data_IF_099723013784
#
_entry.id   IF_099723013784
#
_cell.length_a   1.000
_cell.length_b   1.000
_cell.length_c   1.000
_cell.angle_alpha   90.00
_cell.angle_beta   90.00
_cell.angle_gamma   90.00
#
_symmetry.space_group_name_H-M   'P 1'
#
loop_
_entity.id
_entity.type
_entity.pdbx_description
1 polymer ?
#
# COMPACT_ATOMS: atom_id res chain seq x y z
N UNK A 1 -10.86 -7.77 -19.97
CA UNK A 1 -10.29 -7.14 -21.11
C UNK A 1 -10.03 -5.81 -21.59
N UNK A 2 -9.41 -5.39 -20.30
CA UNK A 2 -9.34 -3.66 -20.97
C UNK A 2 -9.14 -3.43 -22.16
N UNK A 3 -9.71 -2.16 -22.77
CA UNK A 3 -8.79 -1.45 -23.40
C UNK A 3 -7.85 -0.31 -23.70
N UNK A 4 -6.83 -0.96 -24.08
CA UNK A 4 -5.34 -0.16 -23.11
C UNK A 4 -5.32 0.78 -23.93
N UNK A 5 -5.20 1.54 -25.10
CA UNK A 5 -5.78 2.37 -26.51
C UNK A 5 -6.74 3.02 -26.08
N UNK A 6 -7.54 3.04 -25.02
CA UNK A 6 -8.59 4.06 -24.67
C UNK A 6 -7.90 4.61 -23.18
N UNK A 7 -7.45 4.22 -22.55
CA UNK A 7 -6.94 4.39 -21.34
C UNK A 7 -5.61 5.07 -21.27
N UNK A 8 -4.91 4.91 -22.30
CA UNK A 8 -3.64 5.49 -22.47
C UNK A 8 -3.92 6.97 -23.21
N UNK A 9 -4.99 7.34 -23.63
CA UNK A 9 -5.19 8.41 -24.29
C UNK A 9 -5.87 8.86 -23.12
N UNK A 10 -6.91 8.41 -22.21
CA UNK A 10 -7.20 8.71 -21.05
C UNK A 10 -6.21 9.61 -20.21
N UNK A 11 -5.33 8.73 -20.00
CA UNK A 11 -3.66 9.24 -19.39
C UNK A 11 -3.61 10.13 -19.86
N UNK A 12 -3.13 10.19 -21.25
CA UNK A 12 -2.42 11.31 -21.88
C UNK A 12 -2.84 12.56 -21.75
N UNK A 13 -4.35 12.81 -21.65
CA UNK A 13 -5.15 14.26 -21.03
C UNK A 13 -4.66 14.47 -19.45
N UNK A 14 -4.59 14.25 -19.01
CA UNK A 14 -4.42 14.02 -17.56
C UNK A 14 -2.99 13.60 -17.23
N UNK A 15 -2.51 13.18 -17.53
CA UNK A 15 -1.09 13.19 -16.66
C UNK A 15 -0.42 14.25 -15.68
N UNK A 16 -0.90 15.17 -16.09
CA UNK A 16 -0.50 16.42 -14.99
C UNK A 16 -1.14 16.44 -13.86
N UNK A 17 -2.21 16.05 -13.77
CA UNK A 17 -2.61 15.83 -12.68
C UNK A 17 -2.88 14.46 -11.90
N UNK A 18 -2.57 13.98 -12.45
CA UNK A 18 -1.79 12.50 -12.14
C UNK A 18 -0.49 12.24 -10.60
N UNK A 19 0.14 13.75 -10.73
CA UNK A 19 1.45 13.83 -9.92
C UNK A 19 0.63 14.12 -8.57
N UNK A 20 1.19 13.60 -7.38
CA UNK A 20 0.56 14.16 -6.14
C UNK A 20 2.36 14.44 -5.53
N UNK A 21 2.43 15.12 -4.59
CA UNK A 21 3.30 15.17 -3.42
C UNK A 21 3.05 13.94 -2.51
N UNK A 22 3.45 13.84 -1.88
CA UNK A 22 3.72 12.92 -0.42
C UNK A 22 2.87 13.68 0.44
N UNK A 23 2.39 15.18 0.69
CA UNK A 23 1.41 15.30 1.63
C UNK A 23 0.00 14.81 0.99
N UNK A 24 -0.23 15.38 0.07
CA UNK A 24 -1.64 15.00 -0.79
C UNK A 24 -1.58 13.51 -0.72
N UNK A 25 -0.95 12.38 -0.95
CA UNK A 25 -0.68 11.10 -1.27
C UNK A 25 -1.44 10.87 1.00
N UNK A 26 -0.92 11.60 1.82
CA UNK A 26 -0.82 11.24 3.17
C UNK A 26 -2.25 11.31 3.26
N UNK A 27 -2.56 12.65 2.61
CA UNK A 27 -3.89 13.32 3.07
C UNK A 27 -5.40 12.37 2.33
N UNK A 28 -5.20 11.77 1.49
CA UNK A 28 -5.97 10.96 0.49
C UNK A 28 -6.10 9.63 1.35
N UNK A 29 -4.97 9.41 1.68
CA UNK A 29 -4.99 8.10 2.48
C UNK A 29 -5.55 8.19 3.51
N UNK A 30 -5.34 8.96 4.18
CA UNK A 30 -5.77 9.26 5.40
C UNK A 30 -7.25 9.69 5.71
N UNK A 31 -7.56 10.27 4.29
CA UNK A 31 -9.43 10.93 4.20
C UNK A 31 -10.14 9.67 3.68
N UNK A 32 -9.71 8.75 3.08
CA UNK A 32 -10.21 7.50 2.23
C UNK A 32 -10.71 6.25 2.90
N UNK A 33 -9.41 6.16 4.04
CA UNK A 33 -9.54 5.17 4.49
C UNK A 33 -9.13 5.00 6.03
N UNK A 34 -9.88 6.38 6.17
CA UNK A 34 -9.47 6.65 8.31
C UNK A 34 -8.36 6.15 8.84
N UNK A 35 -7.23 6.22 7.75
CA UNK A 35 -5.93 5.81 8.30
C UNK A 35 -5.10 6.65 9.23
N UNK A 36 -4.40 5.86 10.37
CA UNK A 36 -3.88 6.93 11.53
C UNK A 36 -2.18 6.65 11.03
N UNK A 37 -1.77 8.12 11.70
CA UNK A 37 -0.56 7.52 11.51
C UNK A 37 0.04 6.81 12.80
N UNK A 38 0.99 6.03 13.13
CA UNK A 38 2.08 5.30 13.79
C UNK A 38 3.68 5.80 13.92
N UNK A 39 4.59 5.41 14.62
CA UNK A 39 5.83 5.40 14.70
C UNK A 39 6.50 4.13 14.05
N UNK A 40 7.05 4.47 12.84
CA UNK A 40 8.10 3.22 12.49
C UNK A 40 8.74 2.12 12.77
N UNK A 41 9.01 2.71 14.48
CA UNK A 41 9.70 1.89 15.47
C UNK A 41 9.13 0.63 15.83
N UNK A 42 8.08 0.89 15.73
CA UNK A 42 7.14 0.25 16.25
C UNK A 42 6.92 -1.30 15.22
N UNK A 43 7.56 -1.25 13.95
CA UNK A 43 7.95 -2.12 13.10
C UNK A 43 9.20 -2.55 13.25
N UNK A 44 9.33 -4.00 14.06
CA UNK A 44 11.22 -3.82 14.48
C UNK A 44 11.95 -4.13 13.03
N UNK A 45 10.97 -5.01 12.69
CA UNK A 45 11.74 -5.91 10.97
C UNK A 45 12.32 -4.65 10.00
N UNK A 46 11.22 -3.52 10.09
CA UNK A 46 11.20 -2.83 8.96
C UNK A 46 13.44 -2.29 8.73
N UNK A 47 14.08 -1.88 9.85
CA UNK A 47 15.05 -1.36 10.22
C UNK A 47 15.99 -2.27 9.25
N UNK A 48 15.69 -3.29 8.94
CA UNK A 48 16.62 -4.58 7.88
C UNK A 48 15.96 -4.73 7.01
N UNK A 49 14.76 -3.62 6.50
CA UNK A 49 13.82 -3.65 4.86
C UNK A 49 14.92 -3.37 4.01
N UNK A 50 15.45 -4.20 3.21
CA UNK A 50 16.55 -3.99 2.05
C UNK A 50 15.38 -2.72 0.87
N UNK A 51 14.15 -3.21 0.74
CA UNK A 51 13.59 -2.19 0.15
C UNK A 51 13.33 -1.05 -0.16
N UNK A 52 13.50 -0.62 1.59
CA UNK A 52 13.36 0.60 1.40
C UNK A 52 14.78 1.48 2.46
N UNK A 53 15.08 2.99 2.71
CA UNK A 53 16.01 3.73 3.15
C UNK A 53 15.66 3.84 4.71
N UNK A 54 15.53 3.14 5.34
CA UNK A 54 14.81 2.88 6.62
C UNK A 54 14.60 4.98 7.00
N UNK A 55 16.10 5.59 6.77
CA UNK A 55 15.94 7.21 6.95
C UNK A 55 15.14 7.87 6.31
N UNK A 56 14.65 7.55 4.95
CA UNK A 56 13.51 8.24 4.48
C UNK A 56 12.15 7.54 4.57
N UNK A 57 11.84 6.53 5.20
CA UNK A 57 10.97 6.43 5.73
C UNK A 57 10.10 8.14 6.42
N UNK A 58 9.55 8.45 5.66
CA UNK A 58 8.77 9.84 6.17
C UNK A 58 7.04 9.55 7.03
N UNK A 59 6.30 8.53 6.62
CA UNK A 59 4.99 7.80 7.49
C UNK A 59 4.69 6.36 7.35
N UNK A 60 3.93 6.03 8.37
CA UNK A 60 3.67 4.99 8.46
C UNK A 60 2.16 4.93 8.86
N UNK A 61 1.60 4.38 8.27
CA UNK A 61 -0.01 4.24 8.74
C UNK A 61 -0.70 3.00 9.02
N UNK A 62 -1.39 3.01 9.75
CA UNK A 62 -2.58 1.89 10.06
C UNK A 62 -4.31 2.16 9.95
N UNK A 63 -4.68 1.17 9.27
CA UNK A 63 -5.91 1.22 9.31
C UNK A 63 -6.21 -0.36 10.12
N UNK A 64 -7.35 -0.22 11.07
CA UNK A 64 -7.63 -1.06 12.21
C UNK A 64 -8.80 -1.01 12.50
N UNK A 65 -10.23 -0.10 11.85
CA UNK A 65 -11.44 0.17 11.91
C UNK A 65 -11.90 -1.27 10.87
N UNK A 66 -13.02 -2.14 12.19
CA UNK A 66 -13.16 -3.39 11.36
C UNK A 66 -14.16 -3.37 10.40
N UNK A 67 -15.36 -2.05 10.14
CA UNK A 67 -15.78 -1.93 9.21
C UNK A 67 -15.06 -1.21 7.89
N UNK A 68 -14.32 -1.11 7.92
CA UNK A 68 -13.10 -0.70 6.95
C UNK A 68 -12.70 -1.65 5.99
N UNK A 69 -12.31 -2.55 7.04
CA UNK A 69 -10.97 -4.01 6.23
C UNK A 69 -11.87 -4.52 6.03
N UNK A 70 -13.19 -4.77 5.94
CA UNK A 70 -14.21 -6.29 5.46
C UNK A 70 -14.56 -5.21 4.54
N UNK A 71 -14.39 -3.93 3.94
CA UNK A 71 -14.63 -3.48 2.22
C UNK A 71 -13.31 -3.53 1.76
N UNK A 72 -12.11 -3.44 2.37
CA UNK A 72 -11.26 -3.34 1.31
C UNK A 72 -10.84 -4.79 1.35
N UNK A 73 -10.48 -5.75 1.92
CA UNK A 73 -10.52 -7.21 1.93
C UNK A 73 -11.34 -8.05 0.52
N UNK A 74 -10.96 -8.73 -0.75
CA UNK A 74 -11.70 -9.02 -1.40
C UNK A 74 -11.69 -10.57 -0.32
N UNK A 75 -12.73 -11.10 -1.10
CA UNK A 75 -13.22 -12.44 -0.18
C UNK A 75 -12.19 -13.61 -0.31
N UNK A 76 -11.26 -13.89 -1.39
CA UNK A 76 -9.87 -14.91 -0.89
C UNK A 76 -9.03 -13.97 -0.14
N UNK A 77 -8.88 -12.92 0.19
CA UNK A 77 -8.02 -12.30 1.18
C UNK A 77 -8.40 -12.72 2.98
N UNK A 78 -9.94 -12.48 2.96
CA UNK A 78 -10.91 -13.07 4.02
C UNK A 78 -10.74 -14.47 4.50
N UNK A 79 -10.44 -15.38 2.97
CA UNK A 79 -10.42 -16.62 3.24
C UNK A 79 -8.97 -16.82 3.92
N UNK A 80 -8.12 -16.72 3.32
CA UNK A 80 -6.67 -16.33 4.06
C UNK A 80 -6.35 -16.36 5.82
N UNK A 81 -7.18 -14.90 5.75
CA UNK A 81 -7.08 -14.45 7.01
C UNK A 81 -8.06 -15.18 7.82
N UNK A 82 -8.80 -15.68 7.72
CA UNK A 82 -9.42 -16.77 8.45
C UNK A 82 -8.39 -18.02 8.78
N UNK A 83 -7.80 -18.52 8.00
CA UNK A 83 -6.95 -19.48 7.68
C UNK A 83 -6.17 -19.56 8.61
N UNK A 84 -5.61 -18.20 8.91
CA UNK A 84 -4.81 -17.79 10.18
C UNK A 84 -5.18 -17.80 11.34
N UNK A 85 -6.88 -16.88 11.36
CA UNK A 85 -7.35 -16.80 12.38
C UNK A 85 -7.32 -18.33 13.42
N UNK A 86 -7.65 -19.03 12.76
CA UNK A 86 -7.67 -21.22 12.70
C UNK A 86 -6.42 -21.55 13.64
N UNK A 87 -5.45 -21.48 13.00
CA UNK A 87 -4.05 -22.08 12.81
C UNK A 87 -3.60 -21.18 14.62
N UNK A 88 -3.88 -19.77 14.34
CA UNK A 88 -3.18 -18.77 15.50
C UNK A 88 -3.86 -19.15 16.97
N UNK A 89 -5.29 -19.58 17.10
CA UNK A 89 -6.07 -20.38 18.13
C UNK A 89 -5.54 -22.13 18.29
N UNK A 90 -5.09 -22.48 17.51
CA UNK A 90 -4.29 -23.52 17.53
C UNK A 90 -2.94 -23.66 18.49
N UNK A 91 -2.26 -22.15 17.96
CA UNK A 91 -0.65 -21.96 18.49
C UNK A 91 -0.46 -20.52 18.86
N UNK A 92 -1.67 -20.13 20.10
CA UNK A 92 -1.22 -19.43 20.23
C UNK A 92 -0.17 -18.67 21.09
N UNK A 93 0.36 -17.49 20.79
CA UNK A 93 1.20 -16.72 20.90
C UNK A 93 1.42 -16.76 23.02
N UNK A 94 2.73 -17.16 23.16
CA UNK A 94 2.53 -17.44 24.77
C UNK A 94 3.70 -16.35 25.35
N UNK A 95 3.59 -15.30 26.04
CA UNK A 95 3.86 -14.40 27.02
C UNK A 95 5.02 -14.81 27.74
N UNK A 96 5.02 -16.15 28.58
CA UNK A 96 6.34 -16.70 28.61
C UNK A 96 7.79 -16.87 27.78
N UNK A 97 7.33 -16.76 26.64
CA UNK A 97 8.19 -17.50 25.32
C UNK A 97 8.44 -16.80 24.19
N UNK A 98 7.89 -15.45 24.33
CA UNK A 98 8.09 -14.58 23.21
C UNK A 98 8.51 -13.63 23.46
N UNK A 99 9.77 -13.17 23.15
CA UNK A 99 9.95 -11.36 23.24
C UNK A 99 9.39 -10.04 22.42
N UNK A 100 9.55 -9.42 22.51
CA UNK A 100 8.98 -8.23 21.48
C UNK A 100 7.41 -8.85 21.79
N UNK A 101 6.59 -8.68 22.60
CA UNK A 101 5.39 -9.14 22.53
C UNK A 101 4.34 -8.32 22.01
N UNK A 102 4.53 -6.40 22.00
CA UNK A 102 4.00 -5.32 20.99
C UNK A 102 3.73 -5.89 19.95
N UNK A 103 5.36 -6.34 19.21
CA UNK A 103 5.54 -6.47 17.59
C UNK A 103 5.06 -7.54 17.08
N UNK A 104 4.81 -8.75 17.71
CA UNK A 104 4.46 -9.80 17.45
C UNK A 104 3.17 -9.74 17.64
N UNK A 105 2.32 -9.29 18.52
CA UNK A 105 0.85 -8.62 18.32
C UNK A 105 0.44 -8.29 17.64
N UNK A 106 1.05 -7.03 16.75
CA UNK A 106 1.01 -6.25 15.34
C UNK A 106 1.33 -7.04 14.36
N UNK A 107 2.19 -8.27 14.38
CA UNK A 107 2.12 -9.25 13.07
C UNK A 107 0.89 -10.39 13.55
N UNK A 108 0.63 -10.27 14.14
CA UNK A 108 -1.07 -11.76 14.49
C UNK A 108 -2.18 -10.38 14.09
N UNK A 109 -2.11 -9.37 14.73
CA UNK A 109 -3.47 -8.60 14.13
C UNK A 109 -2.69 -8.46 12.48
N UNK A 110 -2.01 -8.18 12.44
CA UNK A 110 -1.84 -8.39 10.40
C UNK A 110 -2.20 -9.61 9.49
N UNK A 111 -1.75 -10.64 10.15
CA UNK A 111 -2.04 -12.20 9.72
C UNK A 111 -3.65 -12.37 9.69
N UNK A 112 -4.21 -12.24 10.89
CA UNK A 112 -5.93 -12.59 11.17
C UNK A 112 -6.10 -11.26 10.49
N UNK A 113 -5.79 -9.90 9.45
CA UNK A 113 -6.68 -9.11 8.39
C UNK A 113 -7.41 -8.14 9.67
N UNK A 114 -6.95 -7.89 10.64
CA UNK A 114 -7.11 -7.34 12.07
C UNK A 114 -6.86 -6.04 11.84
N UNK A 115 -5.83 -5.68 10.68
CA UNK A 115 -5.05 -4.46 10.82
C UNK A 115 -4.22 -4.82 9.15
N UNK A 116 -4.04 -3.36 8.94
CA UNK A 116 -3.17 -3.03 7.50
C UNK A 116 -2.21 -1.78 7.99
N UNK A 117 -0.99 -2.24 7.56
CA UNK A 117 -0.13 -1.20 7.54
C UNK A 117 0.32 -0.91 6.63
N UNK A 118 0.31 0.96 6.25
CA UNK A 118 1.09 1.46 5.27
C UNK A 118 2.35 1.92 5.16
N UNK A 119 3.26 1.70 4.41
CA UNK A 119 4.77 2.38 4.82
C UNK A 119 5.22 2.98 3.52
N UNK A 120 5.26 4.18 3.70
CA UNK A 120 5.51 5.33 3.03
C UNK A 120 6.92 6.00 3.12
N UNK A 121 7.67 5.93 1.52
CA UNK A 121 9.66 6.76 1.85
C UNK A 121 9.37 7.88 1.08
N UNK A 122 10.46 8.67 1.54
CA UNK A 122 10.41 9.68 0.19
C UNK A 122 12.00 10.63 0.51
N UNK A 123 12.03 9.78 -1.16
CA UNK A 123 14.00 10.07 -1.41
C UNK A 123 14.28 11.36 -1.09
N UNK A 124 13.59 12.30 -2.28
CA UNK A 124 13.41 13.96 -2.63
C UNK A 124 12.85 14.36 -1.70
N UNK A 125 12.52 14.04 -0.78
CA UNK A 125 11.39 15.17 0.46
C UNK A 125 10.19 15.87 0.21
N UNK A 126 9.40 15.32 -1.75
CA UNK A 126 8.76 16.02 -2.18
C UNK A 126 7.57 14.67 -3.00
N UNK A 127 8.10 13.80 -3.32
CA UNK A 127 7.26 12.91 -3.47
C UNK A 127 7.53 11.46 -2.81
N UNK A 128 6.66 10.56 -2.64
CA UNK A 128 6.74 9.22 -2.52
C UNK A 128 7.24 8.41 -3.78
N UNK A 129 8.59 8.37 -2.80
CA UNK A 129 9.73 6.94 -3.98
C UNK A 129 9.34 5.60 -3.84
N UNK A 130 8.81 5.22 -2.59
CA UNK A 130 8.30 3.85 -2.59
C UNK A 130 7.50 3.80 -1.17
N UNK A 131 6.40 2.30 -1.89
CA UNK A 131 5.64 2.59 -0.61
C UNK A 131 5.42 0.52 -0.65
N UNK A 132 4.84 0.15 0.96
CA UNK A 132 4.37 -1.27 0.95
C UNK A 132 3.29 -1.36 1.87
N UNK A 133 2.04 -2.44 1.37
CA UNK A 133 1.18 -2.39 2.28
C UNK A 133 1.23 -3.98 2.74
N UNK A 134 1.53 -3.79 3.86
CA UNK A 134 1.78 -5.08 5.19
C UNK A 134 0.42 -5.61 4.67
N UNK A 135 0.60 -7.17 4.92
CA UNK A 135 -0.64 -8.26 4.28
C UNK A 135 -1.62 -8.62 3.23
N UNK A 136 -0.37 -7.89 2.65
CA UNK A 136 -1.10 -7.86 0.81
C UNK A 136 -2.66 -7.04 0.42
N UNK A 137 -2.83 -6.21 1.18
CA UNK A 137 -4.11 -5.64 0.98
C UNK A 137 -4.38 -5.35 -0.58
N UNK A 138 -4.77 -6.34 -1.78
CA UNK A 138 -4.73 -5.55 -3.08
C UNK A 138 -5.20 -4.18 -3.73
N UNK A 139 -6.64 -3.97 -3.18
CA UNK A 139 -7.26 -2.80 -3.60
C UNK A 139 -6.36 -1.80 -2.90
N UNK A 140 -6.04 -1.95 -1.72
CA UNK A 140 -4.90 -0.28 -1.11
C UNK A 140 -4.04 -0.30 -1.85
N UNK A 141 -3.31 -1.62 -2.26
CA UNK A 141 -1.72 -1.73 -3.03
C UNK A 141 -2.05 -1.21 -4.10
N UNK A 142 -3.31 -1.27 -5.31
CA UNK A 142 -3.91 -0.68 -6.10
C UNK A 142 -3.82 0.81 -6.57
N UNK A 143 -4.84 1.00 -4.87
CA UNK A 143 -4.89 2.47 -4.63
C UNK A 143 -3.69 3.89 -4.95
N UNK A 144 -2.75 2.82 -4.09
CA UNK A 144 -1.69 4.16 -3.55
C UNK A 144 -0.70 3.96 -5.14
N UNK A 145 -0.56 2.74 -5.61
CA UNK A 145 0.25 2.64 -6.91
C UNK A 145 -0.18 4.39 -7.64
N UNK A 146 -1.94 4.00 -8.18
CA UNK A 146 -1.89 5.09 -8.76
C UNK A 146 -2.11 6.53 -8.03
N UNK A 147 -1.47 6.53 -7.02
CA UNK A 147 -1.00 7.88 -6.24
C UNK A 147 0.17 8.56 -6.70
N UNK A 148 1.09 7.50 -6.60
CA UNK A 148 2.47 7.44 -6.99
C UNK A 148 2.95 7.84 -7.57
N UNK A 149 2.92 6.66 -9.19
CA UNK A 149 3.74 6.12 -10.05
C UNK A 149 3.48 7.18 -10.94
N UNK A 150 2.48 8.06 -11.31
CA UNK A 150 2.70 9.16 -11.78
C UNK A 150 3.81 10.35 -11.52
N UNK A 151 4.15 10.09 -10.69
CA UNK A 151 5.09 11.29 -10.23
C UNK A 151 6.51 11.03 -9.95
N UNK A 152 6.79 9.08 -10.20
CA UNK A 152 7.59 8.60 -10.25
C UNK A 152 7.95 8.44 -12.02
N UNK A 153 7.00 8.59 -12.54
CA UNK A 153 7.22 8.46 -14.42
C UNK A 153 7.74 9.96 -15.20
N UNK A 154 7.01 10.89 -14.47
CA UNK A 154 7.42 12.28 -14.13
C UNK A 154 8.85 12.82 -14.03
N UNK A 155 9.05 12.01 -13.31
CA UNK A 155 10.82 12.29 -12.55
C UNK A 155 12.07 11.56 -13.85
N UNK A 156 11.47 10.60 -14.38
CA UNK A 156 12.44 9.19 -15.05
C UNK A 156 12.90 8.59 -14.11
N UNK A 157 12.10 7.99 -12.85
CA UNK A 157 12.67 7.16 -11.96
C UNK A 157 12.08 5.82 -12.29
N UNK A 158 11.11 5.56 -12.64
CA UNK A 158 11.07 4.40 -13.68
C UNK A 158 11.66 3.27 -13.64
N UNK A 159 11.58 1.60 -13.45
CA UNK A 159 12.26 0.98 -14.34
C UNK A 159 12.08 0.39 -15.15
N UNK A 160 10.94 0.14 -15.41
CA UNK A 160 10.36 0.04 -16.92
C UNK A 160 9.34 1.16 -18.07
N UNK A 161 9.75 0.70 -19.14
CA UNK A 161 9.06 1.47 -20.08
C UNK A 161 8.03 1.48 -19.90
N UNK A 162 7.57 3.06 -20.03
CA UNK A 162 6.10 4.00 -19.99
C UNK A 162 5.54 3.71 -21.42
N UNK A 163 5.13 2.91 -21.58
CA UNK A 163 4.38 1.36 -22.98
C UNK A 163 3.39 0.91 -22.65
N UNK A 164 2.36 1.27 -23.50
CA UNK A 164 1.13 1.08 -23.20
C UNK A 164 0.96 -0.90 -23.52
N UNK A 165 2.05 -1.57 -24.18
CA UNK A 165 2.38 -2.84 -24.60
C UNK A 165 3.01 -3.90 -22.89
N UNK A 166 3.90 -2.54 -21.67
CA UNK A 166 4.69 -3.20 -20.95
C UNK A 166 3.33 -3.35 -19.95
N UNK A 167 3.77 -4.32 -19.01
CA UNK A 167 2.90 -5.33 -17.54
C UNK A 167 2.43 -3.89 -16.62
N UNK A 168 3.62 -3.94 -16.43
CA UNK A 168 4.02 -2.47 -15.15
C UNK A 168 2.90 -0.99 -15.45
N UNK A 169 3.28 -1.07 -16.72
CA UNK A 169 2.36 0.12 -17.49
C UNK A 169 0.69 0.33 -17.50
N UNK A 170 0.63 -0.95 -17.74
CA UNK A 170 -0.52 -1.17 -18.39
C UNK A 170 -1.66 -1.39 -16.52
N UNK A 171 -0.53 -2.07 -15.14
CA UNK A 171 -1.33 -2.16 -14.64
C UNK A 171 -1.44 -0.68 -13.28
N UNK A 172 -0.76 0.28 -13.86
CA UNK A 172 -0.82 1.02 -13.56
C UNK A 172 -2.13 2.01 -14.31
N UNK A 173 -2.82 2.00 -15.74
CA UNK A 173 -3.45 2.41 -16.36
C UNK A 173 -5.09 1.56 -15.40
N UNK A 174 -5.10 0.52 -15.67
CA UNK A 174 -5.80 -0.41 -14.63
C UNK A 174 -6.40 0.64 -13.20
N UNK A 175 -5.24 0.80 -12.80
CA UNK A 175 -5.13 1.11 -11.34
C UNK A 175 -6.11 2.49 -11.40
N UNK A 176 -5.68 3.43 -12.62
CA UNK A 176 -5.79 4.89 -12.66
C UNK A 176 -7.59 4.45 -12.78
N UNK A 177 -7.78 3.81 -13.90
CA UNK A 177 -9.28 4.00 -14.30
C UNK A 177 -10.35 3.06 -12.98
N UNK A 178 -9.44 2.02 -12.44
CA UNK A 178 -10.57 1.41 -11.29
C UNK A 178 -10.73 2.23 -10.35
N UNK A 179 -9.83 3.45 -10.01
CA UNK A 179 -9.68 4.67 -8.72
C UNK A 179 -10.65 5.82 -9.56
N UNK A 180 -10.91 5.75 -10.56
CA UNK A 180 -11.86 7.13 -11.32
C UNK A 180 -10.87 8.46 -11.85
N UNK A 181 -9.51 8.47 -11.65
CA UNK A 181 -8.41 9.37 -12.09
C UNK A 181 -8.36 9.26 -13.29
N UNK A 182 -8.94 8.12 -14.36
CA UNK A 182 -8.92 8.67 -15.81
C UNK A 182 -10.74 9.49 -16.08
N UNK A 183 -11.45 9.37 -15.29
CA UNK A 183 -12.57 9.43 -15.69
C UNK A 183 -12.81 11.34 -15.34
#
# INVERSE_FOLDING_TARGET
MYNYEKLYKQYLYKKDQLIFTKERVAEMITSKFKAREFSKTKILDLVNDDHFEYTKIYKCFVIDDPSLLIQLFSDEEKKNHREEILDNREHPLNPKRVKEWEYNHLLLDEQEGRRIDIILESKDGLYVSEFTVRDSCEKLNRYINALIVGAIIENGLEEYPVDIHDEYFQFYLENLDQFGFLN
#
